data_IF_894209769770
#
_entry.id   IF_894209769770
#
_cell.length_a   1.000
_cell.length_b   1.000
_cell.length_c   1.000
_cell.angle_alpha   90.00
_cell.angle_beta   90.00
_cell.angle_gamma   90.00
#
_symmetry.space_group_name_H-M   'P 1'
#
loop_
_entity.id
_entity.type
_entity.pdbx_description
1 polymer ?
#
# COMPACT_ATOMS: atom_id res chain seq x y z
N UNK A 1 4.78 19.31 -11.68
CA UNK A 1 5.90 20.20 -11.36
C UNK A 1 6.80 18.97 -10.97
N UNK A 2 7.92 19.61 -11.70
CA UNK A 2 9.54 18.48 -11.32
C UNK A 2 9.40 17.12 -11.76
N UNK A 3 8.61 16.63 -12.86
CA UNK A 3 8.31 15.49 -12.71
C UNK A 3 9.20 14.50 -13.81
N UNK A 4 10.05 13.27 -13.57
CA UNK A 4 10.69 13.06 -14.32
C UNK A 4 10.44 11.14 -15.27
N UNK A 5 9.67 11.42 -16.08
CA UNK A 5 8.94 10.58 -16.54
C UNK A 5 9.78 9.56 -17.61
N UNK A 6 9.30 8.10 -17.77
CA UNK A 6 10.43 7.28 -18.58
C UNK A 6 8.86 7.20 -19.48
N UNK A 7 9.56 6.06 -20.22
CA UNK A 7 8.89 5.47 -21.49
C UNK A 7 7.76 4.81 -21.39
N UNK A 8 6.91 4.98 -22.81
CA UNK A 8 5.26 3.88 -22.36
C UNK A 8 4.41 4.46 -21.25
N UNK A 9 4.35 5.49 -20.55
CA UNK A 9 3.85 5.65 -19.35
C UNK A 9 2.68 6.46 -19.26
N UNK A 10 1.59 5.75 -18.51
CA UNK A 10 -0.26 6.30 -18.79
C UNK A 10 -0.46 6.94 -17.50
N UNK A 11 -0.39 8.19 -17.62
CA UNK A 11 -1.18 9.38 -16.52
C UNK A 11 -2.32 9.39 -16.76
N UNK A 12 -3.45 8.68 -15.69
CA UNK A 12 -4.80 9.72 -16.02
C UNK A 12 -5.35 10.72 -15.18
N UNK A 13 -5.85 11.46 -15.20
CA UNK A 13 -6.25 12.90 -14.35
C UNK A 13 -5.83 12.40 -12.85
N UNK A 14 -4.50 12.72 -12.76
CA UNK A 14 -4.00 12.34 -11.48
C UNK A 14 -3.03 13.22 -11.08
N UNK A 15 -2.45 13.71 -10.10
CA UNK A 15 -1.45 14.92 -9.43
C UNK A 15 -0.11 14.37 -9.09
N UNK A 16 0.71 14.64 -10.29
CA UNK A 16 2.17 14.08 -9.56
C UNK A 16 3.04 15.65 -9.32
N UNK A 17 3.64 15.38 -8.53
CA UNK A 17 4.42 16.53 -8.18
C UNK A 17 6.22 16.15 -7.37
N UNK A 18 7.14 16.72 -7.85
CA UNK A 18 8.67 16.00 -7.75
C UNK A 18 9.08 14.79 -7.21
N UNK A 19 8.42 13.92 -8.27
CA UNK A 19 8.86 12.38 -8.34
C UNK A 19 9.23 11.99 -9.49
N UNK A 20 9.52 10.61 -9.31
CA UNK A 20 9.71 9.83 -10.71
C UNK A 20 9.45 8.90 -10.89
N UNK A 21 8.70 8.35 -11.99
CA UNK A 21 8.02 7.29 -12.83
C UNK A 21 9.05 6.99 -13.89
N UNK A 22 9.17 5.44 -13.57
CA UNK A 22 10.01 4.61 -14.74
C UNK A 22 9.42 3.72 -16.04
N UNK A 23 10.01 3.53 -16.87
CA UNK A 23 8.63 3.00 -18.01
C UNK A 23 8.01 2.11 -17.66
N UNK A 24 6.76 1.94 -18.54
CA UNK A 24 5.72 1.65 -18.08
C UNK A 24 4.52 0.86 -17.52
N UNK A 25 5.39 2.31 -16.26
CA UNK A 25 3.92 3.07 -15.53
C UNK A 25 2.81 3.23 -15.93
N UNK A 26 1.56 2.75 -14.93
CA UNK A 26 0.40 3.24 -15.21
C UNK A 26 0.15 3.86 -13.90
N UNK A 27 -0.24 5.22 -14.01
CA UNK A 27 -1.23 5.63 -12.90
C UNK A 27 -2.56 6.65 -12.84
N UNK A 28 -3.38 6.19 -11.79
CA UNK A 28 -4.66 7.18 -12.08
C UNK A 28 -5.72 5.69 -12.19
N UNK A 29 -7.11 6.61 -12.80
CA UNK A 29 -7.56 7.74 -12.24
C UNK A 29 -7.37 8.24 -10.74
N UNK A 30 -7.14 9.54 -10.77
CA UNK A 30 -7.24 10.26 -9.34
C UNK A 30 -6.39 10.00 -8.66
N UNK A 31 -5.08 9.64 -8.98
CA UNK A 31 -3.78 9.25 -8.02
C UNK A 31 -3.18 10.86 -7.67
N UNK A 32 -2.75 10.73 -6.38
CA UNK A 32 -1.82 12.02 -5.84
C UNK A 32 -0.53 11.47 -5.45
N UNK A 33 0.47 11.60 -6.35
CA UNK A 33 1.72 11.40 -6.30
C UNK A 33 2.92 12.49 -5.68
N UNK A 34 3.15 12.49 -4.35
CA UNK A 34 3.60 13.73 -3.69
C UNK A 34 5.24 13.47 -3.65
N UNK A 35 6.10 14.50 -3.50
CA UNK A 35 7.25 14.76 -3.05
C UNK A 35 7.74 13.49 -3.17
N UNK A 36 9.10 13.22 -3.49
CA UNK A 36 10.30 12.32 -2.94
C UNK A 36 9.68 10.92 -3.35
N UNK A 37 8.67 10.69 -3.87
CA UNK A 37 8.24 9.52 -4.49
C UNK A 37 8.98 8.86 -5.79
N UNK A 38 9.44 7.21 -5.34
CA UNK A 38 9.27 6.43 -7.07
C UNK A 38 9.15 5.81 -7.24
N UNK A 39 8.16 5.40 -8.51
CA UNK A 39 7.54 4.51 -8.85
C UNK A 39 8.55 3.94 -9.98
N UNK A 40 8.30 2.60 -9.93
CA UNK A 40 9.21 1.66 -10.65
C UNK A 40 8.88 0.99 -12.04
N UNK A 41 9.99 0.47 -12.48
CA UNK A 41 9.06 -0.12 -13.84
C UNK A 41 8.15 -0.88 -14.03
N UNK A 42 7.28 -0.78 -14.45
CA UNK A 42 5.77 -1.23 -14.56
C UNK A 42 5.44 -1.83 -13.75
N UNK A 43 5.27 -1.02 -12.46
CA UNK A 43 4.50 -0.64 -11.30
C UNK A 43 3.11 -0.21 -11.81
N UNK A 44 1.93 -0.19 -11.16
CA UNK A 44 0.69 0.24 -10.75
C UNK A 44 0.02 1.05 -9.65
N UNK A 45 -0.29 2.24 -9.93
CA UNK A 45 -0.88 3.10 -8.58
C UNK A 45 -2.33 3.89 -9.29
N UNK A 46 -3.09 3.09 -8.66
CA UNK A 46 -4.66 3.06 -9.22
C UNK A 46 -5.51 4.01 -8.77
N UNK A 47 -6.62 4.48 -8.62
CA UNK A 47 -7.65 5.29 -8.04
C UNK A 47 -7.44 5.62 -6.69
N UNK A 48 -7.57 6.80 -6.31
CA UNK A 48 -7.86 7.35 -4.86
C UNK A 48 -6.71 6.69 -3.99
N UNK A 49 -5.45 6.70 -4.71
CA UNK A 49 -4.11 6.52 -3.86
C UNK A 49 -2.97 7.64 -3.88
N UNK A 50 -2.68 7.79 -2.65
CA UNK A 50 -1.85 9.02 -2.41
C UNK A 50 -0.41 8.12 -2.01
N UNK A 51 0.51 8.50 -2.99
CA UNK A 51 1.83 7.77 -2.60
C UNK A 51 3.17 8.96 -1.86
N UNK A 52 3.62 8.71 -0.52
CA UNK A 52 4.81 10.06 -0.40
C UNK A 52 5.13 9.47 -0.30
N UNK A 53 6.84 10.40 0.03
CA UNK A 53 7.62 9.86 0.17
C UNK A 53 7.89 8.27 0.46
N UNK A 54 7.99 7.69 -0.60
CA UNK A 54 7.63 6.23 -0.67
C UNK A 54 8.48 5.64 -1.96
N UNK A 55 8.84 4.07 -2.34
CA UNK A 55 9.27 3.75 -3.66
C UNK A 55 8.26 2.58 -3.53
N UNK A 56 7.57 2.74 -5.05
CA UNK A 56 6.77 1.42 -5.91
C UNK A 56 7.61 0.42 -6.10
N UNK A 57 7.96 -0.89 -5.73
CA UNK A 57 8.99 -1.46 -6.62
C UNK A 57 8.28 -2.07 -8.13
N UNK A 58 9.31 -2.63 -9.06
CA UNK A 58 9.40 -3.05 -10.12
C UNK A 58 7.81 -4.25 -10.07
N UNK A 59 7.06 -3.90 -11.08
CA UNK A 59 5.99 -4.45 -11.34
C UNK A 59 4.96 -4.72 -9.73
N UNK A 60 5.22 -3.94 -9.24
CA UNK A 60 4.42 -3.77 -7.94
C UNK A 60 2.32 -2.89 -8.16
N UNK A 61 1.51 -3.33 -7.33
CA UNK A 61 0.98 -2.69 -7.45
C UNK A 61 -0.27 -2.18 -6.30
N UNK A 62 -0.33 -0.88 -5.81
CA UNK A 62 -1.58 -0.21 -5.27
C UNK A 62 -2.30 0.11 -5.93
N UNK A 63 -3.09 -0.64 -6.07
CA UNK A 63 -4.21 -0.35 -7.52
C UNK A 63 -5.64 0.46 -6.68
N UNK A 64 -6.12 0.93 -5.45
CA UNK A 64 -7.32 1.60 -4.74
C UNK A 64 -7.12 1.77 -3.66
N UNK A 65 -7.46 3.27 -3.41
CA UNK A 65 -7.78 3.43 -2.21
C UNK A 65 -7.28 3.37 -1.21
N UNK A 66 -5.38 3.92 -1.13
CA UNK A 66 -4.94 3.19 -0.25
C UNK A 66 -3.71 5.02 0.17
N UNK A 67 -2.98 4.79 1.21
CA UNK A 67 -2.29 5.81 1.45
C UNK A 67 -0.68 5.25 1.54
N UNK A 68 -0.07 5.31 1.14
CA UNK A 68 1.45 4.68 1.26
C UNK A 68 2.51 5.92 1.85
N UNK A 69 2.87 6.46 2.93
CA UNK A 69 3.90 6.78 2.99
C UNK A 69 5.04 6.54 3.77
N UNK A 70 6.00 6.91 3.28
CA UNK A 70 7.42 6.69 4.08
C UNK A 70 7.28 5.31 4.16
N UNK A 71 7.48 4.83 3.25
CA UNK A 71 7.35 3.50 2.83
C UNK A 71 8.39 3.00 1.74
N UNK A 72 8.63 1.47 1.65
CA UNK A 72 9.60 0.85 0.93
C UNK A 72 8.56 -0.40 -0.04
N UNK A 73 8.01 -0.46 -0.82
CA UNK A 73 7.38 -1.84 -1.83
C UNK A 73 8.26 -2.30 -2.40
N UNK A 74 8.75 -3.55 -2.24
CA UNK A 74 9.20 -4.26 -2.85
C UNK A 74 8.72 -4.73 -4.36
N UNK A 75 9.79 -5.45 -5.26
CA UNK A 75 9.23 -5.96 -6.54
C UNK A 75 8.10 -6.89 -6.53
N UNK A 76 7.12 -7.20 -7.39
CA UNK A 76 5.71 -8.03 -7.49
C UNK A 76 5.04 -7.90 -6.38
N UNK A 77 4.90 -6.57 -5.65
CA UNK A 77 3.86 -7.47 -4.49
C UNK A 77 2.86 -6.68 -4.95
N UNK A 78 1.56 -6.84 -4.05
CA UNK A 78 0.53 -6.71 -4.28
C UNK A 78 -0.57 -5.73 -3.05
N UNK A 79 -0.84 -4.46 -3.32
CA UNK A 79 -1.27 -4.07 -1.63
C UNK A 79 -2.62 -3.72 -1.51
N UNK A 80 -3.32 -4.36 -0.74
CA UNK A 80 -4.76 -4.24 -1.29
C UNK A 80 -5.33 -3.07 -0.85
N UNK A 81 -6.70 -2.70 -1.59
CA UNK A 81 -7.70 -1.52 -1.06
C UNK A 81 -8.15 -1.14 0.12
N UNK A 82 -7.64 -0.01 0.16
CA UNK A 82 -7.77 0.85 1.96
C UNK A 82 -6.44 0.39 2.89
N UNK A 83 -5.35 0.27 2.43
CA UNK A 83 -4.15 -0.17 3.11
C UNK A 83 -3.74 1.12 3.53
N UNK A 84 -3.24 1.59 5.03
CA UNK A 84 -2.57 2.43 5.49
C UNK A 84 -1.40 2.10 5.69
N UNK A 85 -0.51 2.82 5.51
CA UNK A 85 0.54 2.85 6.08
C UNK A 85 0.49 3.95 7.20
N UNK A 86 0.51 3.33 8.38
CA UNK A 86 0.79 4.62 9.54
C UNK A 86 1.78 5.21 10.10
N UNK A 87 2.44 5.54 9.35
CA UNK A 87 3.87 6.51 8.96
C UNK A 87 3.57 7.21 10.61
N UNK A 88 2.91 7.86 11.11
CA UNK A 88 3.10 9.21 12.04
C UNK A 88 3.21 9.14 13.29
N UNK A 89 3.26 8.93 14.31
CA UNK A 89 3.15 8.60 15.57
C UNK A 89 3.03 9.58 16.75
N UNK A 90 2.57 11.07 15.86
CA UNK A 90 2.05 12.17 16.90
C UNK A 90 2.75 13.17 16.77
N UNK A 91 4.34 12.88 16.53
CA UNK A 91 5.66 13.67 16.42
C UNK A 91 6.95 13.21 15.44
N UNK A 92 6.85 12.09 15.36
CA UNK A 92 7.78 11.41 14.37
C UNK A 92 7.21 11.05 12.80
N UNK A 93 7.62 10.82 12.19
CA UNK A 93 7.28 9.76 11.45
C UNK A 93 8.28 8.81 10.80
N UNK A 94 7.43 7.18 10.82
CA UNK A 94 8.25 6.05 11.25
C UNK A 94 8.45 5.58 9.46
N UNK A 95 9.16 4.62 9.21
CA UNK A 95 8.96 3.94 7.53
C UNK A 95 8.55 1.95 8.01
N UNK A 96 7.92 2.07 6.77
CA UNK A 96 7.39 0.72 6.50
C UNK A 96 8.30 0.19 5.12
N UNK A 97 8.67 -1.17 5.77
CA UNK A 97 9.46 -2.15 4.48
C UNK A 97 8.35 -3.81 4.37
N UNK A 98 7.96 -3.37 2.90
CA UNK A 98 7.72 -4.35 2.35
C UNK A 98 8.08 -4.91 1.67
N UNK A 99 8.29 -6.23 1.58
CA UNK A 99 9.57 -7.09 0.70
C UNK A 99 9.00 -7.28 -0.48
N UNK A 100 9.86 -8.08 -1.33
CA UNK A 100 9.35 -9.08 -2.51
C UNK A 100 8.35 -9.92 -2.78
N UNK A 101 7.16 -9.95 -3.53
CA UNK A 101 6.01 -10.67 -3.93
C UNK A 101 5.14 -11.05 -2.48
N UNK A 102 4.90 -9.90 -1.86
CA UNK A 102 3.95 -9.00 -1.03
C UNK A 102 2.39 -9.24 -1.19
N UNK A 103 2.24 -10.27 -0.67
CA UNK A 103 0.55 -9.48 -0.37
C UNK A 103 -0.34 -9.12 0.46
N UNK A 104 -0.74 -7.84 0.32
CA UNK A 104 -1.13 -7.31 1.78
C UNK A 104 -3.04 -7.15 1.76
N UNK A 105 -3.37 -7.70 2.50
CA UNK A 105 -5.14 -7.76 2.67
C UNK A 105 -5.40 -6.91 2.23
N UNK A 106 -6.64 -6.52 1.67
CA UNK A 106 -7.47 -5.26 1.92
C UNK A 106 -8.02 -4.58 3.73
N UNK A 107 -8.09 -3.38 3.45
CA UNK A 107 -8.38 -2.97 4.85
C UNK A 107 -7.48 -3.24 5.87
N UNK A 108 -5.97 -2.99 5.27
CA UNK A 108 -4.55 -3.67 6.60
C UNK A 108 -3.85 -2.27 6.76
N UNK A 109 -4.26 -2.07 7.92
CA UNK A 109 -2.95 -1.28 8.69
C UNK A 109 -1.86 -1.44 8.98
N UNK A 110 -0.57 -1.04 8.49
CA UNK A 110 0.56 -1.22 8.75
C UNK A 110 1.07 -0.16 9.67
N UNK A 111 1.43 -0.31 11.18
CA UNK A 111 1.64 0.83 12.46
C UNK A 111 3.27 0.34 12.20
N UNK A 112 4.02 1.49 11.10
CA UNK A 112 5.23 1.66 11.22
C UNK A 112 5.83 2.38 12.89
N UNK A 113 7.37 2.12 13.25
CA UNK A 113 8.43 1.16 12.21
C UNK A 113 7.68 -0.33 11.86
N UNK A 114 8.13 -1.13 10.94
CA UNK A 114 7.33 -2.33 10.74
C UNK A 114 8.07 -3.09 8.97
N UNK A 115 8.30 -4.12 9.31
CA UNK A 115 9.08 -4.76 8.00
C UNK A 115 7.73 -6.01 8.02
N UNK A 116 7.92 -5.97 6.65
CA UNK A 116 6.79 -7.50 6.17
C UNK A 116 7.93 -7.91 5.03
N UNK A 117 8.61 -9.45 5.57
CA UNK A 117 9.27 -10.03 4.92
C UNK A 117 8.96 -10.69 3.30
N UNK A 118 9.77 -10.65 2.77
CA UNK A 118 9.41 -11.10 1.29
C UNK A 118 8.33 -12.82 1.27
N UNK A 119 7.57 -12.59 0.70
CA UNK A 119 6.66 -13.35 0.03
C UNK A 119 5.42 -13.74 1.00
N UNK A 120 5.73 -12.77 2.19
CA UNK A 120 4.49 -13.26 3.30
C UNK A 120 3.20 -12.29 2.55
N UNK A 121 2.28 -12.73 3.74
CA UNK A 121 0.60 -12.51 2.93
C UNK A 121 -0.15 -12.17 4.43
N UNK A 122 -0.91 -11.13 4.23
CA UNK A 122 -1.29 -10.07 5.69
C UNK A 122 -3.27 -10.55 5.26
N UNK A 123 -3.31 -11.17 5.90
CA UNK A 123 -4.72 -11.37 5.98
C UNK A 123 -5.93 -9.96 6.01
N UNK A 124 -6.94 -10.14 4.93
CA UNK A 124 -7.40 -8.37 4.96
C UNK A 124 -7.84 -8.39 6.54
N UNK A 125 -8.18 -6.78 6.87
CA UNK A 125 -8.13 -5.94 7.93
C UNK A 125 -7.49 -6.18 9.32
N UNK A 126 -6.73 -6.86 8.68
CA UNK A 126 -4.97 -6.75 9.99
C UNK A 126 -4.61 -5.47 10.12
N UNK A 127 -4.40 -5.55 12.02
CA UNK A 127 -3.79 -4.43 12.17
C UNK A 127 -2.06 -4.75 12.33
N UNK A 128 -1.31 -4.89 11.56
CA UNK A 128 0.09 -5.15 12.07
C UNK A 128 1.03 -4.49 12.53
N UNK A 129 1.36 -4.53 13.75
CA UNK A 129 2.49 -3.72 15.00
C UNK A 129 4.04 -4.63 14.87
N UNK A 130 4.03 -5.78 14.63
CA UNK A 130 5.22 -6.60 14.28
C UNK A 130 5.90 -6.81 13.28
N UNK A 131 7.04 -7.14 13.08
CA UNK A 131 7.61 -7.66 12.25
C UNK A 131 7.22 -9.17 11.39
N UNK A 132 6.96 -9.26 10.18
CA UNK A 132 5.74 -10.36 9.55
C UNK A 132 7.01 -11.31 8.81
N UNK A 133 7.89 -12.51 9.27
CA UNK A 133 8.90 -12.83 8.93
C UNK A 133 8.27 -12.91 7.18
N UNK A 134 9.40 -13.90 6.46
CA UNK A 134 9.01 -14.07 4.79
C UNK A 134 7.94 -15.44 4.89
N UNK A 135 7.21 -15.31 3.95
CA UNK A 135 6.26 -16.45 3.63
C UNK A 135 5.32 -16.45 4.75
N UNK A 136 5.34 -15.97 5.99
CA UNK A 136 4.25 -16.10 6.82
C UNK A 136 2.63 -15.84 6.64
N UNK A 137 1.86 -15.94 7.23
CA UNK A 137 0.48 -15.06 6.82
C UNK A 137 0.76 -14.77 8.45
N UNK A 138 0.02 -13.40 8.29
CA UNK A 138 -0.06 -13.02 9.14
C UNK A 138 -1.89 -12.62 9.06
N UNK A 139 -2.09 -12.39 10.78
CA UNK A 139 -3.77 -12.16 10.96
C UNK A 139 -3.86 -11.93 12.12
N UNK A 140 -4.33 -10.22 12.24
CA UNK A 140 -3.72 -9.42 13.02
C UNK A 140 -5.61 -8.79 13.47
N UNK A 141 -6.77 -9.82 13.46
CA UNK A 141 -8.20 -8.82 13.85
C UNK A 141 -9.10 -9.83 14.63
N UNK A 142 -9.78 -9.87 14.99
CA UNK A 142 -11.01 -10.57 16.17
C UNK A 142 -11.50 -11.73 14.86
N UNK A 143 -11.66 -12.74 15.75
CA UNK A 143 -12.31 -13.92 15.30
C UNK A 143 -13.99 -13.47 15.31
N UNK A 144 -14.64 -13.64 14.30
CA UNK A 144 -15.71 -13.59 13.50
C UNK A 144 -16.93 -14.23 14.36
N UNK A 145 -17.57 -13.61 14.82
CA UNK A 145 -18.73 -14.52 16.05
C UNK A 145 -20.17 -13.96 15.15
N UNK A 146 -20.90 -14.85 14.88
CA UNK A 146 -22.19 -14.96 14.54
C UNK A 146 -23.42 -14.97 15.59
N UNK A 147 -24.42 -14.11 15.79
CA UNK A 147 -25.49 -14.37 16.86
C UNK A 147 -26.50 -14.87 15.54
N UNK A 148 -27.12 -15.77 15.92
CA UNK A 148 -28.38 -16.74 15.23
C UNK A 148 -29.45 -15.65 15.60
N UNK A 149 -29.97 -15.49 14.86
CA UNK A 149 -31.82 -14.57 14.80
C UNK A 149 -31.64 -13.61 15.63
N UNK A 150 -30.49 -12.83 15.38
CA UNK A 150 -30.68 -11.48 16.11
C UNK A 150 -31.50 -9.99 16.02
N UNK A 151 -31.74 -10.31 14.49
CA UNK A 151 -32.58 -9.20 13.71
C UNK A 151 -33.95 -9.90 14.46
N UNK A 152 -34.16 -10.85 14.56
CA UNK A 152 -35.58 -11.74 14.74
C UNK A 152 -36.17 -11.17 16.33
N UNK A 153 -35.11 -10.92 16.93
CA UNK A 153 -35.23 -11.03 18.70
C UNK A 153 -35.72 -9.23 18.75
N UNK A 154 -35.30 -8.23 17.99
CA UNK A 154 -35.90 -7.01 17.64
C UNK A 154 -37.40 -6.30 17.27
N UNK A 155 -38.50 -7.45 17.34
CA UNK A 155 -39.63 -6.82 16.87
C UNK A 155 -40.20 -7.10 18.36
#
# INVERSE_FOLDING_TARGET
KNVQIGNDVVVQHSVLIDCIVKDRVNIGPYAYIRPESVIEQGAKVGDFVEIKKSIVGENSKVPHLSYVGDATIGKGSNIGAGTITCNYDGKYKHHTEIGDGVFIGSNSNLVAPVNIGDGAYVAAGSTITDEVPGNALAIARARQVNKENYVRKQK
#
